data_IF_870766917496
#
_entry.id   IF_870766917496
#
_cell.length_a   1.000
_cell.length_b   1.000
_cell.length_c   1.000
_cell.angle_alpha   90.00
_cell.angle_beta   90.00
_cell.angle_gamma   90.00
#
_symmetry.space_group_name_H-M   'P 1'
#
loop_
_entity.id
_entity.type
_entity.pdbx_description
1 polymer ?
#
# COMPACT_ATOMS: atom_id res chain seq x y z
N UNK A 1 21.19 -6.02 17.41
CA UNK A 1 21.14 -6.78 16.37
C UNK A 1 22.45 -6.74 15.54
N UNK A 2 22.70 -8.23 15.15
CA UNK A 2 24.16 -8.14 14.65
C UNK A 2 23.80 -7.76 13.27
N UNK A 3 25.27 -8.09 12.80
CA UNK A 3 25.60 -7.17 11.70
C UNK A 3 24.59 -7.44 10.12
N UNK A 4 24.63 -8.81 9.81
CA UNK A 4 23.30 -9.43 9.15
C UNK A 4 22.39 -8.89 9.31
N UNK A 5 21.85 -8.97 10.99
CA UNK A 5 20.55 -8.17 10.69
C UNK A 5 20.28 -6.81 10.53
N UNK A 6 20.80 -6.06 10.39
CA UNK A 6 21.42 -4.55 10.48
C UNK A 6 21.39 -4.62 8.71
N UNK A 7 22.09 -5.48 8.13
CA UNK A 7 21.83 -5.47 6.46
C UNK A 7 20.20 -5.23 6.32
N UNK A 8 19.71 -6.81 7.17
CA UNK A 8 18.47 -6.80 6.87
C UNK A 8 17.53 -5.94 7.01
N UNK A 9 17.66 -5.26 8.17
CA UNK A 9 17.03 -3.67 8.39
C UNK A 9 17.23 -2.61 7.37
N UNK A 10 18.12 -2.09 6.70
CA UNK A 10 19.01 -1.81 5.57
C UNK A 10 17.70 -1.61 4.45
N UNK A 11 17.36 -3.27 4.08
CA UNK A 11 16.97 -3.35 2.83
C UNK A 11 15.22 -2.90 3.34
N UNK A 12 14.74 -2.69 5.04
CA UNK A 12 13.11 -2.48 5.23
C UNK A 12 13.24 -0.74 5.17
N UNK A 13 14.49 -0.01 5.59
CA UNK A 13 14.50 1.32 5.68
C UNK A 13 14.44 1.64 3.91
N UNK A 14 15.49 1.36 3.12
CA UNK A 14 15.35 1.78 1.64
C UNK A 14 14.29 1.32 0.92
N UNK A 15 13.43 0.34 1.36
CA UNK A 15 12.32 -0.12 0.70
C UNK A 15 11.03 1.18 0.85
N UNK A 16 11.12 1.60 2.03
CA UNK A 16 9.99 2.34 2.61
C UNK A 16 10.38 4.02 1.80
N UNK A 17 11.87 4.41 1.50
CA UNK A 17 11.97 5.57 0.95
C UNK A 17 11.98 5.27 -0.49
N UNK A 18 11.43 3.98 -0.70
CA UNK A 18 11.69 3.77 -2.74
C UNK A 18 12.52 4.08 -3.70
N UNK A 19 11.74 5.56 -4.41
CA UNK A 19 11.56 6.10 -5.24
C UNK A 19 12.60 7.44 -4.85
N UNK A 20 12.70 7.89 -3.88
CA UNK A 20 12.70 9.05 -3.28
C UNK A 20 14.46 8.94 -2.98
N UNK A 21 15.16 8.20 -3.18
CA UNK A 21 16.79 8.31 -3.86
C UNK A 21 16.62 7.10 -4.40
N UNK A 22 16.46 7.31 -5.70
CA UNK A 22 17.12 6.67 -7.16
C UNK A 22 17.69 7.59 -8.13
N UNK A 23 18.06 6.73 -8.85
CA UNK A 23 18.91 7.17 -10.40
C UNK A 23 18.18 6.36 -11.52
N UNK A 24 17.42 6.75 -12.19
CA UNK A 24 16.31 5.62 -13.63
C UNK A 24 15.86 4.69 -12.53
N UNK A 25 15.56 3.67 -13.54
CA UNK A 25 15.08 2.63 -12.62
C UNK A 25 15.61 1.83 -11.44
N UNK A 26 17.20 2.16 -11.36
CA UNK A 26 17.87 2.14 -10.11
C UNK A 26 17.46 2.83 -8.68
N UNK A 27 16.76 2.19 -7.27
CA UNK A 27 16.26 2.71 -6.28
C UNK A 27 17.42 2.13 -4.98
N UNK A 28 17.96 3.26 -4.10
CA UNK A 28 18.76 2.63 -3.42
C UNK A 28 18.36 1.22 -2.61
N UNK A 29 16.90 1.00 -2.79
CA UNK A 29 16.23 -0.71 -2.01
C UNK A 29 17.46 -1.60 -3.11
N UNK A 30 17.38 -1.84 -4.46
CA UNK A 30 18.09 -2.49 -4.99
C UNK A 30 19.37 -2.72 -4.28
N UNK A 31 20.38 -1.67 -4.21
CA UNK A 31 22.08 -2.26 -3.85
C UNK A 31 21.86 -2.70 -2.38
N UNK A 32 20.74 -1.87 -1.26
CA UNK A 32 20.33 -2.82 0.04
C UNK A 32 19.75 -4.38 0.11
N UNK A 33 19.19 -4.83 -1.02
CA UNK A 33 18.34 -5.93 -1.82
C UNK A 33 19.52 -7.09 -1.99
N UNK A 34 20.48 -6.62 -3.00
CA UNK A 34 21.61 -7.37 -3.94
C UNK A 34 22.48 -7.81 -2.20
N UNK A 35 23.17 -7.08 -1.62
CA UNK A 35 23.83 -7.03 -0.21
C UNK A 35 23.18 -8.22 0.35
N UNK A 36 21.51 -7.47 0.93
CA UNK A 36 21.17 -9.13 1.78
C UNK A 36 21.23 -10.18 1.16
N UNK A 37 20.50 -10.26 -0.47
CA UNK A 37 20.51 -11.80 -1.17
C UNK A 37 21.57 -12.42 -1.01
N UNK A 38 23.16 -11.48 -1.43
CA UNK A 38 24.07 -12.12 -0.58
C UNK A 38 24.43 -12.65 0.85
N UNK A 39 24.36 -11.90 1.53
CA UNK A 39 23.63 -12.61 3.18
C UNK A 39 23.05 -13.62 3.24
N UNK A 40 21.78 -14.01 2.58
CA UNK A 40 21.06 -15.40 2.62
C UNK A 40 21.37 -16.68 2.02
N UNK A 41 22.46 -15.84 0.72
CA UNK A 41 23.02 -17.24 -0.14
C UNK A 41 24.23 -17.80 0.88
N UNK A 42 25.51 -16.80 1.70
CA UNK A 42 26.26 -17.33 2.51
C UNK A 42 25.59 -17.91 3.40
N UNK A 43 24.45 -17.50 4.45
CA UNK A 43 23.65 -18.48 5.37
C UNK A 43 23.58 -19.79 4.73
N UNK A 44 22.62 -19.48 3.40
CA UNK A 44 22.42 -21.09 3.13
C UNK A 44 23.74 -21.96 2.99
N UNK A 45 24.54 -21.73 2.15
CA UNK A 45 25.65 -22.29 2.06
C UNK A 45 26.26 -22.72 3.16
N UNK A 46 26.54 -22.25 4.32
CA UNK A 46 27.19 -22.38 5.23
C UNK A 46 26.30 -22.95 6.51
N UNK A 47 25.09 -23.17 5.98
CA UNK A 47 24.45 -24.24 6.85
C UNK A 47 24.31 -25.37 6.32
N UNK A 48 25.20 -26.94 7.06
CA UNK A 48 24.84 -27.95 6.48
C UNK A 48 23.16 -28.16 6.13
N UNK A 49 22.88 -27.91 5.02
CA UNK A 49 21.67 -27.78 4.33
C UNK A 49 20.96 -29.37 5.20
N UNK A 50 21.41 -30.25 5.32
CA UNK A 50 20.67 -31.75 5.14
C UNK A 50 20.60 -32.17 7.18
N UNK A 51 21.56 -31.27 7.97
CA UNK A 51 20.88 -31.42 9.65
C UNK A 51 20.03 -30.45 10.17
N UNK A 52 19.57 -29.52 9.56
CA UNK A 52 18.56 -28.68 9.81
C UNK A 52 17.16 -28.67 9.72
N UNK A 53 16.72 -29.90 9.69
CA UNK A 53 15.34 -30.58 9.91
C UNK A 53 14.08 -30.01 10.78
N UNK A 54 15.02 -28.49 11.06
CA UNK A 54 13.95 -27.51 12.04
C UNK A 54 13.39 -26.72 11.79
N UNK A 55 13.53 -26.43 9.67
CA UNK A 55 13.77 -25.17 9.19
C UNK A 55 12.43 -25.76 8.81
N UNK A 56 11.93 -27.02 8.63
CA UNK A 56 10.97 -27.23 7.78
C UNK A 56 9.29 -27.53 8.93
N UNK A 57 10.02 -28.38 10.36
CA UNK A 57 9.51 -29.02 11.13
C UNK A 57 8.73 -28.08 12.21
N UNK A 58 7.98 -27.09 12.27
CA UNK A 58 7.08 -26.45 12.68
C UNK A 58 6.28 -25.66 12.39
N UNK A 59 5.72 -25.87 11.13
CA UNK A 59 4.46 -25.15 11.01
C UNK A 59 3.30 -26.01 10.29
N UNK A 60 3.09 -26.50 10.72
CA UNK A 60 1.19 -27.28 10.80
C UNK A 60 -0.19 -26.18 10.88
N UNK A 61 0.53 -24.74 10.87
CA UNK A 61 -0.50 -24.04 10.65
C UNK A 61 0.06 -23.24 9.02
N UNK A 62 -1.23 -22.54 8.46
CA UNK A 62 -0.68 -21.84 7.24
C UNK A 62 0.28 -20.76 7.00
N UNK A 63 1.08 -20.56 7.05
CA UNK A 63 2.41 -19.93 7.16
C UNK A 63 1.65 -18.26 5.95
N UNK A 64 1.17 -17.66 6.47
CA UNK A 64 1.09 -16.69 5.77
C UNK A 64 1.98 -15.81 4.72
N UNK A 65 3.26 -16.26 4.67
CA UNK A 65 4.33 -15.49 4.02
C UNK A 65 4.56 -16.90 2.85
N UNK A 66 3.75 -17.96 2.86
CA UNK A 66 4.44 -19.02 1.45
C UNK A 66 3.05 -18.58 0.53
N UNK A 67 2.16 -17.24 0.11
CA UNK A 67 1.56 -16.97 -0.87
C UNK A 67 2.18 -16.26 -1.63
N UNK A 68 2.89 -15.74 -1.30
CA UNK A 68 4.07 -15.15 -1.96
C UNK A 68 4.91 -15.99 -2.43
N UNK A 69 5.56 -16.65 -2.52
CA UNK A 69 5.77 -18.22 -2.95
C UNK A 69 4.82 -18.88 -3.94
N UNK A 70 3.51 -19.01 -3.62
CA UNK A 70 2.90 -19.27 -4.98
C UNK A 70 2.72 -18.64 -5.65
N UNK A 71 2.79 -16.92 -5.20
CA UNK A 71 2.61 -16.06 -5.97
C UNK A 71 3.88 -16.09 -7.22
N UNK A 72 5.03 -16.15 -6.86
CA UNK A 72 6.28 -16.24 -7.83
C UNK A 72 6.27 -17.54 -8.80
N UNK A 73 5.34 -18.33 -7.89
CA UNK A 73 5.43 -19.77 -8.78
C UNK A 73 4.31 -19.83 -9.69
N UNK A 74 3.14 -19.52 -9.60
CA UNK A 74 2.10 -19.09 -10.38
C UNK A 74 2.40 -18.04 -11.50
N UNK A 75 3.45 -16.70 -11.13
CA UNK A 75 3.39 -16.24 -12.03
C UNK A 75 4.56 -16.60 -12.98
N UNK A 76 5.48 -17.90 -12.72
CA UNK A 76 6.68 -18.05 -13.32
C UNK A 76 6.16 -19.05 -14.13
N UNK A 77 4.86 -19.89 -13.47
CA UNK A 77 4.25 -20.98 -14.65
C UNK A 77 3.54 -20.25 -15.97
N UNK A 78 2.78 -19.04 -15.87
CA UNK A 78 2.19 -17.97 -16.41
C UNK A 78 3.20 -18.02 -18.13
N UNK A 79 4.52 -17.69 -17.72
CA UNK A 79 5.61 -17.90 -18.77
C UNK A 79 5.05 -18.45 -19.98
N UNK A 80 4.60 -19.65 -19.75
CA UNK A 80 3.91 -20.58 -20.92
C UNK A 80 3.42 -20.23 -21.86
N UNK A 81 1.91 -19.20 -21.66
CA UNK A 81 0.94 -18.87 -22.33
C UNK A 81 1.06 -17.18 -22.55
N UNK A 82 1.42 -16.60 -21.38
CA UNK A 82 1.91 -15.53 -22.00
C UNK A 82 2.23 -14.45 -23.05
N UNK A 83 1.74 -13.41 -23.48
CA UNK A 83 1.38 -13.18 -25.28
C UNK A 83 3.42 -12.47 -24.81
N UNK A 84 3.74 -11.59 -24.27
CA UNK A 84 5.19 -11.37 -23.60
C UNK A 84 5.88 -11.63 -22.70
N UNK A 85 6.82 -12.08 -23.17
CA UNK A 85 7.61 -12.97 -21.98
C UNK A 85 8.67 -12.30 -21.39
N UNK A 86 9.08 -11.09 -21.78
CA UNK A 86 9.67 -9.87 -21.46
C UNK A 86 8.85 -9.20 -20.09
N UNK A 87 7.92 -8.95 -20.42
CA UNK A 87 7.17 -7.97 -19.60
C UNK A 87 6.47 -9.10 -18.35
N UNK A 88 6.88 -10.24 -18.70
CA UNK A 88 6.58 -11.57 -17.49
C UNK A 88 7.90 -11.43 -16.86
N UNK A 89 9.38 -11.05 -17.58
CA UNK A 89 10.31 -11.42 -16.44
C UNK A 89 10.12 -10.05 -15.22
N UNK A 90 9.88 -8.94 -16.30
CA UNK A 90 9.63 -7.89 -15.13
C UNK A 90 8.83 -7.76 -14.07
N UNK A 91 7.73 -8.45 -14.24
CA UNK A 91 6.68 -8.77 -13.29
C UNK A 91 7.43 -9.57 -12.35
N UNK A 92 8.04 -10.58 -12.85
CA UNK A 92 8.62 -11.82 -11.68
C UNK A 92 9.74 -11.11 -10.77
N UNK A 93 10.32 -9.85 -11.73
CA UNK A 93 11.58 -9.31 -10.57
C UNK A 93 10.60 -8.74 -9.97
N UNK A 94 9.60 -7.75 -10.22
CA UNK A 94 8.93 -7.08 -8.96
C UNK A 94 8.68 -7.63 -7.97
N UNK A 95 7.89 -9.20 -8.57
CA UNK A 95 7.60 -10.17 -6.87
C UNK A 95 8.53 -10.26 -6.48
N UNK A 96 9.46 -11.06 -7.14
CA UNK A 96 11.03 -11.12 -5.75
C UNK A 96 11.25 -10.14 -5.01
N UNK A 97 11.14 -8.55 -5.50
CA UNK A 97 11.92 -7.59 -4.92
C UNK A 97 10.79 -7.50 -3.40
N UNK A 98 9.55 -7.84 -3.33
CA UNK A 98 8.54 -7.84 -2.52
C UNK A 98 8.87 -9.23 -1.11
N UNK A 99 9.05 -10.09 -1.90
CA UNK A 99 9.73 -11.23 -1.35
C UNK A 99 10.98 -10.66 -0.57
N UNK A 100 11.68 -9.86 -1.26
CA UNK A 100 13.56 -9.39 -0.23
C UNK A 100 12.85 -9.01 0.54
N UNK A 101 11.73 -8.03 0.79
CA UNK A 101 11.31 -6.82 1.66
C UNK A 101 10.73 -7.97 2.85
N UNK A 102 9.95 -9.00 2.37
CA UNK A 102 9.37 -9.55 3.63
C UNK A 102 10.41 -10.81 4.48
N UNK A 103 10.94 -11.20 3.37
CA UNK A 103 12.54 -11.74 4.03
C UNK A 103 12.95 -11.07 4.85
N UNK A 104 13.91 -9.53 4.85
CA UNK A 104 14.12 -9.11 5.24
C UNK A 104 13.69 -8.69 7.09
N UNK A 105 12.19 -8.41 7.02
CA UNK A 105 11.48 -8.45 8.33
C UNK A 105 11.50 -10.06 8.73
N UNK A 106 11.27 -10.99 8.50
CA UNK A 106 11.66 -11.98 9.00
C UNK A 106 13.11 -12.71 9.93
N UNK A 107 13.95 -12.09 8.91
CA UNK A 107 15.35 -11.98 8.95
C UNK A 107 15.70 -11.10 10.25
N UNK A 108 15.19 -9.58 10.08
CA UNK A 108 15.82 -8.27 11.35
C UNK A 108 14.98 -8.66 12.50
N UNK A 109 13.50 -9.48 12.35
CA UNK A 109 12.75 -9.22 13.72
C UNK A 109 12.59 -10.71 14.32
N UNK A 110 13.56 -10.50 15.26
CA UNK A 110 13.62 -11.73 16.75
C UNK A 110 12.53 -11.56 17.47
N UNK A 111 12.24 -10.36 18.38
CA UNK A 111 11.44 -10.20 18.73
C UNK A 111 10.52 -8.54 19.27
N UNK A 112 9.71 -8.46 19.65
CA UNK A 112 8.97 -7.19 19.60
C UNK A 112 9.79 -5.96 19.93
N UNK A 113 10.89 -6.32 20.80
CA UNK A 113 11.85 -5.05 20.96
C UNK A 113 12.47 -4.20 19.34
N UNK A 114 12.86 -5.40 18.53
CA UNK A 114 13.33 -5.35 17.39
C UNK A 114 12.46 -4.73 16.36
N UNK A 115 10.91 -5.26 16.22
CA UNK A 115 10.28 -4.64 16.00
C UNK A 115 10.09 -3.30 16.10
N UNK A 116 9.88 -2.99 17.18
CA UNK A 116 9.82 -1.48 17.75
C UNK A 116 10.65 -0.75 17.17
N UNK A 117 11.91 -1.15 17.51
CA UNK A 117 13.28 -0.55 16.38
C UNK A 117 13.28 0.25 15.54
N UNK A 118 12.90 -1.09 14.46
CA UNK A 118 12.71 -1.13 13.02
C UNK A 118 11.37 -0.25 12.81
N UNK A 119 10.61 -0.34 13.21
CA UNK A 119 9.47 0.44 13.17
C UNK A 119 9.23 2.14 13.48
N UNK A 120 10.10 2.50 14.91
CA UNK A 120 10.33 3.73 14.87
C UNK A 120 11.22 3.95 13.75
N UNK A 121 11.90 3.61 13.29
CA UNK A 121 13.08 4.15 12.56
C UNK A 121 12.23 4.77 11.13
N UNK A 122 11.45 3.57 10.48
CA UNK A 122 10.49 3.58 9.41
C UNK A 122 9.55 4.46 9.73
N UNK A 123 8.53 5.01 10.80
CA UNK A 123 8.28 5.87 11.31
C UNK A 123 8.71 7.31 11.17
N UNK A 124 10.11 7.46 11.57
CA UNK A 124 10.82 8.54 11.39
C UNK A 124 11.11 8.75 9.89
N UNK A 125 11.34 8.03 8.49
CA UNK A 125 11.56 7.98 7.47
C UNK A 125 9.77 8.49 6.88
N UNK A 126 8.83 8.26 7.21
CA UNK A 126 7.43 8.76 7.19
C UNK A 126 7.36 9.91 7.43
N UNK A 127 7.95 10.09 8.42
CA UNK A 127 7.49 11.70 9.34
C UNK A 127 8.14 12.38 8.23
N UNK A 128 9.70 11.95 7.74
CA UNK A 128 10.41 13.03 6.84
C UNK A 128 9.58 13.29 4.70
N UNK A 129 9.01 12.04 4.72
CA UNK A 129 7.78 12.12 3.55
C UNK A 129 6.80 13.13 3.88
N UNK A 130 6.17 12.84 4.75
CA UNK A 130 5.00 13.84 5.36
C UNK A 130 5.51 14.98 5.38
N UNK A 131 6.64 15.78 6.29
CA UNK A 131 7.30 17.09 5.91
C UNK A 131 7.17 17.64 4.77
N UNK A 132 8.08 16.40 3.75
CA UNK A 132 8.41 16.61 2.11
C UNK A 132 6.94 17.01 1.40
N UNK A 133 6.08 16.13 1.77
CA UNK A 133 5.20 16.50 0.86
C UNK A 133 4.26 17.43 1.41
N UNK A 134 3.97 17.82 3.00
CA UNK A 134 3.69 18.74 3.44
C UNK A 134 4.50 20.59 2.65
N UNK A 135 5.32 20.44 2.90
CA UNK A 135 6.38 21.43 1.86
C UNK A 135 5.74 21.42 0.40
N UNK A 136 6.03 20.36 -0.42
CA UNK A 136 5.80 20.34 -1.69
C UNK A 136 4.45 21.40 -1.94
N UNK A 137 3.46 20.66 -1.65
CA UNK A 137 2.01 20.73 -1.45
C UNK A 137 1.43 22.44 -0.74
N UNK A 138 2.55 23.08 0.07
CA UNK A 138 2.31 24.08 0.19
C UNK A 138 2.90 25.51 -0.43
N UNK A 139 3.97 24.86 -0.67
CA UNK A 139 5.27 26.22 -1.74
C UNK A 139 5.36 26.01 -3.39
N UNK A 140 4.88 24.45 -3.76
CA UNK A 140 4.97 24.02 -5.30
C UNK A 140 6.36 23.81 -5.35
N UNK A 141 7.51 23.94 -4.55
CA UNK A 141 8.66 23.17 -4.67
C UNK A 141 9.00 22.00 -4.55
N UNK A 142 9.03 21.08 -5.56
CA UNK A 142 8.94 19.49 -5.89
C UNK A 142 10.61 18.65 -5.43
N UNK A 143 10.52 17.69 -4.77
CA UNK A 143 11.24 16.89 -4.54
C UNK A 143 12.42 16.89 -6.28
N UNK A 144 13.48 16.28 -6.29
CA UNK A 144 14.10 16.31 -7.12
C UNK A 144 13.95 15.13 -7.95
N UNK A 145 13.58 14.26 -7.24
CA UNK A 145 13.01 12.84 -8.19
C UNK A 145 11.27 13.02 -8.65
N UNK A 146 10.89 13.89 -7.73
CA UNK A 146 9.05 13.88 -8.59
C UNK A 146 8.99 14.32 -9.71
N UNK A 147 8.11 13.93 -10.38
CA UNK A 147 7.82 13.98 -11.73
C UNK A 147 7.25 15.41 -12.02
N UNK A 148 6.93 15.87 -11.18
CA UNK A 148 6.53 17.41 -11.20
C UNK A 148 8.03 18.29 -10.94
N UNK A 149 9.25 17.90 -11.11
CA UNK A 149 10.13 18.51 -10.50
C UNK A 149 10.85 18.68 -12.27
N UNK A 150 11.70 19.95 -12.08
CA UNK A 150 12.52 20.20 -13.71
C UNK A 150 13.76 19.75 -13.28
N UNK A 151 13.89 19.16 -12.64
CA UNK A 151 15.70 18.47 -11.76
C UNK A 151 15.08 17.31 -12.16
N UNK A 152 13.91 16.95 -12.52
CA UNK A 152 13.71 14.97 -12.84
C UNK A 152 14.87 14.56 -13.72
N UNK A 153 15.06 15.00 -14.77
CA UNK A 153 15.67 14.95 -15.41
C UNK A 153 17.26 14.56 -15.50
N UNK A 154 17.89 15.04 -14.38
CA UNK A 154 19.08 14.59 -14.06
C UNK A 154 19.11 13.48 -13.29
N UNK A 155 18.00 12.56 -12.96
CA UNK A 155 17.51 11.08 -12.59
C UNK A 155 17.48 10.27 -13.69
N UNK A 156 17.78 10.73 -14.89
CA UNK A 156 17.67 9.91 -16.18
C UNK A 156 15.58 9.65 -16.20
N UNK A 157 15.18 10.35 -15.93
CA UNK A 157 13.80 10.50 -15.89
C UNK A 157 13.33 12.02 -16.65
N UNK A 158 11.88 11.61 -17.35
CA UNK A 158 11.24 12.64 -18.10
C UNK A 158 10.38 13.13 -17.26
N UNK A 159 9.88 14.53 -17.40
CA UNK A 159 9.19 15.34 -17.11
C UNK A 159 7.47 14.56 -16.87
N UNK A 160 7.04 14.12 -15.86
CA UNK A 160 5.89 13.26 -16.09
C UNK A 160 4.46 14.64 -16.46
N UNK A 161 4.46 15.52 -16.51
CA UNK A 161 3.53 16.61 -17.35
C UNK A 161 4.07 16.78 -18.81
N UNK A 162 2.57 17.47 -19.33
CA UNK A 162 3.14 18.28 -21.09
C UNK A 162 3.65 19.79 -20.62
N UNK A 163 4.37 20.11 -20.91
CA UNK A 163 5.25 21.18 -20.56
C UNK A 163 4.51 22.65 -21.37
N UNK A 164 3.62 22.23 -22.62
CA UNK A 164 3.04 22.81 -23.26
C UNK A 164 1.79 23.18 -22.58
N UNK A 165 1.07 23.15 -21.26
CA UNK A 165 -0.15 23.13 -20.40
C UNK A 165 -0.39 24.97 -20.04
N UNK A 166 -1.34 25.03 -19.72
CA UNK A 166 -1.20 26.50 -19.25
C UNK A 166 -0.63 26.93 -18.43
N UNK A 167 -0.20 27.97 -17.87
CA UNK A 167 0.68 28.20 -16.52
C UNK A 167 -0.01 27.59 -15.10
N UNK A 168 -1.68 27.76 -15.08
CA UNK A 168 -2.32 27.52 -13.73
C UNK A 168 -2.70 26.36 -14.00
N UNK A 169 -2.33 25.71 -14.59
CA UNK A 169 -2.24 24.29 -14.74
C UNK A 169 -1.04 23.56 -13.64
N UNK A 170 0.03 24.13 -14.49
CA UNK A 170 1.19 24.21 -14.10
C UNK A 170 1.61 24.09 -12.87
N UNK A 171 0.64 25.24 -12.41
CA UNK A 171 1.04 25.90 -11.07
C UNK A 171 -0.12 24.57 -10.27
N UNK A 172 -0.95 24.14 -10.63
CA UNK A 172 -1.83 23.73 -9.56
C UNK A 172 -1.11 22.39 -9.82
N UNK A 173 -0.45 21.67 -10.70
CA UNK A 173 0.64 20.18 -10.37
C UNK A 173 1.96 20.25 -9.77
N UNK A 174 1.84 21.92 -9.74
CA UNK A 174 3.63 22.16 -8.89
C UNK A 174 3.17 21.47 -7.40
N UNK A 175 1.89 22.05 -7.16
CA UNK A 175 1.39 21.99 -5.80
C UNK A 175 0.92 20.61 -5.47
N UNK A 176 0.47 19.67 -6.25
CA UNK A 176 0.03 18.38 -6.30
C UNK A 176 1.44 17.49 -5.16
N UNK A 177 1.51 16.72 -4.07
CA UNK A 177 2.32 16.58 -3.10
C UNK A 177 2.91 15.30 -3.67
N UNK A 178 3.85 14.56 -4.50
CA UNK A 178 4.22 12.98 -4.14
C UNK A 178 5.72 12.59 -3.55
N UNK A 179 5.97 13.04 -2.51
CA UNK A 179 7.05 12.44 -1.60
C UNK A 179 8.15 11.90 -2.01
N UNK A 180 8.08 10.41 -1.79
CA UNK A 180 9.00 9.66 -2.00
C UNK A 180 8.30 8.85 -2.78
N UNK A 181 7.56 8.94 -3.65
CA UNK A 181 6.65 8.36 -4.39
C UNK A 181 6.72 8.96 -6.06
N UNK A 182 6.22 8.45 -6.82
CA UNK A 182 5.94 8.46 -8.55
C UNK A 182 4.88 9.36 -9.06
N UNK A 183 4.09 9.01 -8.03
CA UNK A 183 2.27 9.86 -8.19
C UNK A 183 1.47 10.10 -6.68
N UNK A 184 0.77 11.19 -7.29
CA UNK A 184 0.14 11.62 -5.73
C UNK A 184 -1.06 10.14 -5.55
N UNK A 185 -1.22 9.36 -6.33
CA UNK A 185 -1.88 8.44 -5.93
C UNK A 185 -1.45 7.41 -4.67
N UNK A 186 -0.16 6.92 -5.34
CA UNK A 186 1.07 6.01 -4.65
C UNK A 186 1.05 6.88 -3.25
N UNK A 187 1.50 8.09 -3.26
CA UNK A 187 1.54 9.07 -2.03
C UNK A 187 0.75 8.68 -1.18
N UNK A 188 -1.22 8.91 -1.66
CA UNK A 188 -1.95 8.89 -0.90
C UNK A 188 -2.17 7.48 -0.29
N UNK A 189 -2.03 6.41 -1.02
CA UNK A 189 -2.04 5.09 -0.67
C UNK A 189 -1.05 5.04 0.44
N UNK A 190 -0.04 5.39 0.87
CA UNK A 190 0.99 5.48 1.49
C UNK A 190 0.60 5.55 2.94
N UNK A 191 0.09 7.27 2.80
CA UNK A 191 -0.76 7.55 3.82
C UNK A 191 -1.87 7.09 4.59
N UNK A 192 -2.76 6.39 3.35
CA UNK A 192 -3.57 5.38 3.92
C UNK A 192 -2.98 4.26 4.21
N UNK A 193 -2.03 3.66 4.84
CA UNK A 193 -1.18 2.80 5.20
C UNK A 193 -0.57 3.25 6.25
N UNK A 194 0.06 4.16 6.63
CA UNK A 194 0.62 4.62 7.47
C UNK A 194 -0.25 5.41 8.84
N UNK A 195 -1.24 5.81 8.25
CA UNK A 195 -2.71 6.67 9.54
C UNK A 195 -2.74 6.06 10.24
N UNK A 196 -3.24 4.61 10.01
CA UNK A 196 -3.80 3.42 11.71
C UNK A 196 -2.74 3.79 12.35
N UNK A 197 -1.09 3.40 12.23
CA UNK A 197 -0.02 3.68 13.23
C UNK A 197 0.30 5.39 13.86
N UNK A 198 -0.27 5.79 13.23
CA UNK A 198 -0.25 7.17 13.85
C UNK A 198 -1.41 7.48 14.83
N UNK A 199 -2.58 7.08 14.81
CA UNK A 199 -4.07 6.94 14.73
C UNK A 199 -4.13 6.18 16.61
N UNK A 200 -3.11 5.19 16.55
CA UNK A 200 -2.94 4.01 17.66
C UNK A 200 -1.75 4.11 18.84
N UNK A 201 -0.83 5.54 17.85
CA UNK A 201 0.29 5.62 19.06
C UNK A 201 -0.11 6.47 20.09
N UNK A 202 0.96 5.50 20.76
CA UNK A 202 1.13 6.09 22.46
C UNK A 202 0.84 7.50 23.11
N UNK A 203 1.59 8.38 22.17
CA UNK A 203 1.70 9.98 22.92
C UNK A 203 0.75 10.69 21.52
N UNK A 204 -0.30 11.41 22.50
CA UNK A 204 -1.46 11.76 21.80
C UNK A 204 -0.94 12.96 20.79
N UNK A 205 0.39 13.84 21.07
CA UNK A 205 0.40 14.66 20.08
C UNK A 205 0.89 14.40 19.29
N UNK A 206 1.73 12.83 18.85
CA UNK A 206 2.07 12.48 17.46
C UNK A 206 0.97 11.72 17.10
N UNK A 207 -0.23 11.27 17.74
CA UNK A 207 -1.39 10.65 17.37
C UNK A 207 -2.13 12.20 16.80
N UNK A 208 -2.15 13.15 17.11
CA UNK A 208 -3.18 14.13 16.62
C UNK A 208 -2.92 14.73 15.24
N UNK A 209 -1.16 14.77 15.81
CA UNK A 209 0.03 15.56 14.32
C UNK A 209 0.08 14.92 13.08
N UNK A 210 -0.09 13.86 13.21
CA UNK A 210 0.71 12.62 12.60
C UNK A 210 -0.76 12.47 11.80
N UNK A 211 -1.89 12.14 12.03
CA UNK A 211 -3.47 11.74 11.88
C UNK A 211 -3.55 13.07 10.88
N UNK A 212 -3.85 14.16 11.45
CA UNK A 212 -3.78 15.59 10.50
C UNK A 212 -2.90 15.34 9.54
N UNK A 213 -1.76 15.90 9.64
CA UNK A 213 -0.60 15.70 8.64
C UNK A 213 -1.03 14.52 7.53
N UNK A 214 -1.06 13.43 7.59
CA UNK A 214 -1.17 12.42 6.91
C UNK A 214 -3.18 12.46 5.95
N UNK A 215 -3.52 12.72 6.41
CA UNK A 215 -5.26 13.57 6.15
C UNK A 215 -5.26 14.23 5.31
N UNK A 216 -3.83 15.26 5.53
CA UNK A 216 -4.21 16.64 5.10
C UNK A 216 -3.54 16.45 3.47
N UNK A 217 -2.49 15.37 3.79
CA UNK A 217 -1.82 15.17 2.26
C UNK A 217 -2.41 14.40 1.21
N UNK A 218 -3.72 13.25 1.94
CA UNK A 218 -4.77 12.70 0.83
C UNK A 218 -4.97 13.42 0.33
N UNK A 219 -5.95 14.73 0.97
CA UNK A 219 -6.58 15.67 0.93
C UNK A 219 -5.59 16.46 -0.79
N UNK A 220 -4.68 16.92 -0.12
CA UNK A 220 -3.76 17.91 -1.21
C UNK A 220 -3.32 16.62 -2.59
N UNK A 221 -3.41 15.23 -2.75
CA UNK A 221 -2.98 14.57 -3.21
C UNK A 221 -3.86 14.81 -4.79
N UNK A 222 -5.50 15.05 -4.22
CA UNK A 222 -6.95 14.87 -4.88
C UNK A 222 -7.28 13.35 -5.31
N UNK A 223 -6.76 12.88 -4.54
CA UNK A 223 -6.69 11.19 -4.44
C UNK A 223 -8.74 10.69 -4.21
N UNK A 224 -9.60 10.69 -5.22
CA UNK A 224 -10.63 10.56 -4.64
C UNK A 224 -10.72 8.90 -4.31
N UNK A 225 -10.09 8.35 -4.79
CA UNK A 225 -10.27 6.47 -4.38
C UNK A 225 -9.40 6.63 -3.30
N UNK A 226 -8.55 7.57 -2.71
CA UNK A 226 -7.91 7.44 -0.82
C UNK A 226 -8.73 8.19 -0.33
N UNK A 227 -9.55 9.08 -0.87
CA UNK A 227 -10.57 9.70 0.32
C UNK A 227 -11.75 8.41 0.48
N UNK A 228 -12.09 7.82 -0.78
CA UNK A 228 -13.43 6.73 -0.20
C UNK A 228 -12.37 5.69 0.76
N UNK A 229 -11.02 5.32 0.89
CA UNK A 229 -10.96 4.52 1.06
C UNK A 229 -10.27 4.90 3.05
N UNK A 230 -10.30 6.35 3.01
CA UNK A 230 -10.35 6.87 3.87
C UNK A 230 -11.33 6.61 4.93
N UNK A 231 -12.61 6.81 4.19
CA UNK A 231 -14.44 6.86 4.59
C UNK A 231 -14.74 5.26 5.28
N UNK A 232 -14.28 4.68 3.91
CA UNK A 232 -14.03 3.51 4.68
C UNK A 232 -13.79 3.05 5.84
N UNK A 233 -12.46 3.50 6.06
CA UNK A 233 -11.56 3.24 7.26
C UNK A 233 -11.92 3.63 8.30
N UNK A 234 -12.41 4.59 8.27
CA UNK A 234 -13.57 5.84 9.14
C UNK A 234 -14.54 5.17 9.97
N UNK A 235 -15.36 4.17 8.84
CA UNK A 235 -16.55 3.82 9.05
C UNK A 235 -16.25 2.73 10.13
N UNK A 236 -14.97 1.83 9.84
CA UNK A 236 -14.34 0.53 9.98
C UNK A 236 -13.17 0.47 11.34
N UNK A 237 -13.00 1.54 11.19
CA UNK A 237 -12.38 2.17 12.78
C UNK A 237 -13.69 2.55 14.02
N UNK A 238 -14.52 2.83 13.98
CA UNK A 238 -15.50 2.96 14.56
C UNK A 238 -16.61 2.49 14.95
N UNK A 239 -16.72 1.03 13.94
CA UNK A 239 -17.46 0.02 14.45
C UNK A 239 -16.86 -1.24 15.15
N UNK A 240 -15.68 -1.22 14.56
CA UNK A 240 -14.63 -2.19 15.00
C UNK A 240 -13.60 -1.82 16.10
N UNK A 241 -13.12 -0.81 16.20
CA UNK A 241 -11.89 -0.46 16.42
C UNK A 241 -12.49 0.35 18.21
N UNK A 242 -13.20 0.92 18.22
CA UNK A 242 -13.81 1.93 19.10
C UNK A 242 -14.77 0.81 20.71
N UNK A 243 -14.29 0.88 21.26
CA UNK A 243 -15.55 0.71 22.64
C UNK A 243 -17.03 1.30 22.32
N UNK A 244 -17.96 0.39 22.15
CA UNK A 244 -19.14 0.64 22.00
C UNK A 244 -19.91 1.85 22.54
N UNK A 245 -19.32 2.32 23.65
CA UNK A 245 -20.14 3.59 24.78
C UNK A 245 -19.51 4.69 23.70
N UNK A 246 -18.49 4.71 23.36
CA UNK A 246 -17.68 5.77 22.28
C UNK A 246 -18.41 5.82 20.46
N UNK A 247 -18.80 5.03 20.49
CA UNK A 247 -19.25 4.76 19.14
C UNK A 247 -20.69 5.94 18.86
N UNK A 248 -21.54 5.33 20.10
CA UNK A 248 -22.66 6.00 20.15
C UNK A 248 -22.23 8.16 20.25
N UNK A 249 -21.05 8.48 21.05
CA UNK A 249 -20.63 9.74 20.90
C UNK A 249 -19.92 10.14 19.81
N UNK A 250 -19.43 9.68 18.72
CA UNK A 250 -19.37 9.86 17.64
C UNK A 250 -20.37 9.75 16.21
N UNK A 251 -21.39 9.01 16.10
CA UNK A 251 -22.06 9.26 15.74
C UNK A 251 -22.95 10.18 15.82
N UNK A 252 -23.21 10.83 16.96
CA UNK A 252 -23.86 11.29 17.76
C UNK A 252 -23.13 12.87 17.45
N UNK A 253 -21.90 12.94 17.31
CA UNK A 253 -21.46 14.08 16.93
C UNK A 253 -21.25 14.24 15.25
N UNK A 254 -20.99 12.97 14.76
CA UNK A 254 -21.18 13.10 13.23
C UNK A 254 -22.96 13.65 12.91
N UNK A 255 -23.74 13.39 13.64
CA UNK A 255 -25.67 13.79 12.79
C UNK A 255 -25.43 15.14 13.71
N UNK A 256 -24.91 15.53 14.54
CA UNK A 256 -24.61 17.22 14.75
C UNK A 256 -24.02 18.09 13.95
N UNK A 257 -22.87 17.73 13.49
CA UNK A 257 -22.61 18.11 12.43
C UNK A 257 -22.63 17.98 10.56
N UNK A 258 -23.27 16.89 10.72
CA UNK A 258 -24.03 17.13 9.73
C UNK A 258 -25.34 17.87 9.77
N UNK A 259 -26.59 17.84 10.60
CA UNK A 259 -27.97 18.74 10.64
C UNK A 259 -27.44 19.88 11.03
N UNK A 260 -26.21 20.32 11.61
CA UNK A 260 -25.61 21.92 11.62
C UNK A 260 -25.41 21.91 9.79
N UNK A 261 -24.51 21.38 8.80
CA UNK A 261 -24.28 22.10 7.83
C UNK A 261 -25.61 21.97 7.05
N UNK A 262 -26.21 20.78 6.76
CA UNK A 262 -27.53 20.90 6.37
C UNK A 262 -28.57 22.05 6.22
N UNK A 263 -28.62 22.87 8.00
CA UNK A 263 -28.71 23.74 8.42
C UNK A 263 -28.06 25.33 7.64
N UNK A 264 -27.59 24.74 7.60
CA UNK A 264 -26.18 26.11 7.06
C UNK A 264 -26.22 26.30 5.14
N UNK A 265 -26.74 25.33 4.83
CA UNK A 265 -26.91 25.24 3.30
C UNK A 265 -27.26 26.41 2.81
N UNK A 266 -28.87 27.07 2.63
CA UNK A 266 -29.46 28.17 2.62
C UNK A 266 -28.64 29.21 2.64
N UNK A 267 -27.49 29.12 3.82
CA UNK A 267 -26.38 30.56 3.72
C UNK A 267 -25.61 30.14 3.21
N UNK A 268 -25.31 29.06 2.87
CA UNK A 268 -24.07 28.96 1.84
C UNK A 268 -24.15 29.15 0.51
N UNK A 269 -24.89 28.64 0.14
CA UNK A 269 -25.65 28.79 -1.18
C UNK A 269 -26.47 30.42 -1.55
N UNK A 270 -26.17 30.88 -0.89
CA UNK A 270 -26.70 32.92 -0.75
C UNK A 270 -25.18 33.54 -0.84
N UNK A 271 -24.26 33.34 -0.20
CA UNK A 271 -23.24 33.87 0.15
C UNK A 271 -21.37 33.58 -0.68
N UNK A 272 -21.68 32.40 -1.22
CA UNK A 272 -20.45 31.53 -1.29
C UNK A 272 -20.72 30.74 -2.83
N UNK A 273 -21.70 31.02 -3.57
CA UNK A 273 -21.35 30.63 -4.94
C UNK A 273 -20.42 29.39 -5.42
N UNK A 274 -19.13 30.34 -5.54
CA UNK A 274 -17.96 29.43 -6.05
C UNK A 274 -18.03 27.81 -5.16
N UNK A 275 -17.49 28.19 -3.67
CA UNK A 275 -17.78 26.96 -2.78
C UNK A 275 -18.87 25.87 -2.74
N UNK A 276 -20.27 26.73 -3.15
CA UNK A 276 -21.28 25.79 -3.49
C UNK A 276 -21.09 24.65 -4.88
N UNK A 277 -20.33 25.01 -5.94
CA UNK A 277 -20.33 24.62 -7.08
C UNK A 277 -19.55 23.29 -6.66
N UNK A 278 -18.89 23.85 -5.90
CA UNK A 278 -17.33 22.60 -5.89
C UNK A 278 -17.85 21.59 -4.95
N UNK A 279 -18.60 21.45 -3.74
CA UNK A 279 -18.94 20.95 -3.65
C UNK A 279 -20.04 19.91 -4.28
N UNK A 280 -21.01 20.53 -4.65
CA UNK A 280 -22.09 19.94 -5.67
C UNK A 280 -20.90 19.44 -7.14
N UNK A 281 -20.10 19.47 -7.75
CA UNK A 281 -19.01 18.67 -8.45
C UNK A 281 -18.20 17.61 -7.95
N UNK A 282 -17.92 17.84 -6.65
CA UNK A 282 -17.35 16.69 -5.85
C UNK A 282 -18.47 15.40 -5.57
N UNK A 283 -19.78 15.26 -5.17
CA UNK A 283 -20.94 14.60 -5.58
C UNK A 283 -21.28 14.54 -6.68
N UNK A 284 -21.77 15.13 -7.64
CA UNK A 284 -21.59 15.01 -9.23
C UNK A 284 -20.94 14.27 -9.90
N UNK A 285 -19.56 14.19 -9.34
CA UNK A 285 -18.23 13.51 -10.22
C UNK A 285 -17.91 12.02 -9.25
N UNK A 286 -18.46 11.67 -8.25
CA UNK A 286 -18.84 10.31 -7.13
C UNK A 286 -20.12 10.04 -7.78
N UNK A 287 -21.48 10.38 -8.18
CA UNK A 287 -22.46 10.53 -9.10
C UNK A 287 -22.13 9.79 -10.23
N UNK A 288 -21.37 10.36 -11.11
CA UNK A 288 -20.98 10.48 -12.52
C UNK A 288 -19.73 8.68 -12.58
N UNK A 289 -19.06 8.44 -11.34
CA UNK A 289 -18.41 6.79 -10.97
C UNK A 289 -18.95 6.08 -10.81
N UNK A 290 -19.98 6.70 -9.68
CA UNK A 290 -21.33 5.29 -9.25
C UNK A 290 -22.14 4.65 -10.29
N UNK A 291 -22.77 5.83 -11.34
CA UNK A 291 -23.64 5.76 -11.49
C UNK A 291 -24.22 6.00 -12.63
N UNK A 292 -22.86 6.66 -13.46
CA UNK A 292 -23.15 6.80 -15.35
C UNK A 292 -22.59 6.55 -16.46
N UNK A 293 -23.71 5.80 -17.27
CA UNK A 293 -23.05 4.64 -18.14
C UNK A 293 -21.94 5.18 -19.31
N UNK A 294 -21.42 4.28 -20.01
CA UNK A 294 -20.48 3.93 -20.56
C UNK A 294 -20.05 5.46 -21.84
N UNK A 295 -21.25 5.90 -22.03
CA UNK A 295 -21.28 6.50 -23.18
C UNK A 295 -21.60 7.80 -22.84
N UNK A 296 -22.13 8.41 -21.51
CA UNK A 296 -22.01 9.88 -21.52
C UNK A 296 -20.56 10.19 -20.52
N UNK A 297 -19.70 9.59 -20.63
CA UNK A 297 -18.20 10.33 -19.87
C UNK A 297 -17.79 10.83 -21.27
N UNK A 298 -17.00 12.01 -21.23
CA UNK A 298 -16.20 12.68 -21.78
C UNK A 298 -15.19 11.50 -22.19
N UNK A 299 -14.80 11.05 -23.58
CA UNK A 299 -13.18 9.53 -23.74
C UNK A 299 -12.04 10.20 -23.20
N UNK A 300 -11.47 11.61 -22.67
CA UNK A 300 -10.96 11.92 -22.40
C UNK A 300 -10.51 12.18 -20.84
N UNK A 301 -11.40 11.76 -20.01
CA UNK A 301 -11.91 11.86 -18.45
C UNK A 301 -10.67 11.06 -17.93
N UNK A 302 -9.99 11.24 -16.81
CA UNK A 302 -9.50 9.87 -16.14
C UNK A 302 -10.64 8.77 -15.78
N UNK A 303 -11.86 9.02 -15.18
CA UNK A 303 -12.84 7.81 -15.33
C UNK A 303 -12.93 6.91 -16.63
N UNK A 304 -12.99 7.40 -17.07
CA UNK A 304 -13.56 7.18 -18.98
C UNK A 304 -12.00 6.36 -19.47
N UNK A 305 -10.75 6.18 -19.26
CA UNK A 305 -9.93 5.83 -19.51
C UNK A 305 -9.92 4.85 -18.42
N UNK A 306 -10.03 4.47 -17.44
CA UNK A 306 -9.95 3.64 -16.15
C UNK A 306 -11.21 2.67 -16.39
N UNK A 307 -12.43 3.02 -16.80
CA UNK A 307 -13.21 2.48 -17.43
C UNK A 307 -12.82 1.07 -18.42
N UNK A 308 -12.49 1.74 -19.41
CA UNK A 308 -11.55 1.50 -20.79
C UNK A 308 -10.98 0.45 -20.57
N UNK A 309 -9.76 0.72 -19.28
CA UNK A 309 -8.46 -0.20 -19.19
C UNK A 309 -9.38 -1.39 -18.44
N UNK A 310 -10.55 -1.36 -17.42
CA UNK A 310 -10.96 -2.67 -16.67
C UNK A 310 -11.83 -3.36 -17.67
N UNK A 311 -12.91 -2.56 -18.53
CA UNK A 311 -12.95 -3.71 -19.82
C UNK A 311 -12.55 -4.25 -20.92
N UNK A 312 -11.17 -3.70 -21.55
CA UNK A 312 -10.39 -4.21 -22.05
C UNK A 312 -9.54 -5.50 -21.06
N UNK A 313 -9.13 -5.21 -20.17
CA UNK A 313 -8.86 -6.66 -18.77
C UNK A 313 -9.55 -7.74 -18.82
N UNK A 314 -11.29 -7.67 -18.80
CA UNK A 314 -12.21 -8.45 -18.26
C UNK A 314 -12.91 -9.08 -19.70
N UNK A 315 -12.68 -8.51 -21.32
CA UNK A 315 -12.73 -9.03 -22.28
C UNK A 315 -11.56 -9.79 -22.32
N UNK A 316 -10.17 -9.32 -22.00
CA UNK A 316 -8.89 -10.78 -22.30
C UNK A 316 -9.16 -11.85 -21.22
N UNK A 317 -9.64 -11.76 -20.25
CA UNK A 317 -9.95 -12.40 -18.77
C UNK A 317 -10.84 -13.79 -19.70
N UNK A 318 -11.89 -13.35 -20.14
CA UNK A 318 -12.89 -13.84 -20.70
C UNK A 318 -12.15 -14.67 -22.10
N UNK A 319 -11.42 -14.04 -22.56
CA UNK A 319 -10.85 -14.99 -24.14
C UNK A 319 -9.55 -15.72 -23.52
N UNK A 320 -9.04 -15.41 -22.61
CA UNK A 320 -8.66 -16.62 -21.68
C UNK A 320 -8.74 -17.66 -20.76
N UNK A 321 -10.26 -18.13 -20.53
CA UNK A 321 -11.53 -18.60 -20.35
C UNK A 321 -11.04 -18.83 -18.94
N UNK A 322 -10.78 -17.19 -18.15
CA UNK A 322 -10.57 -16.91 -17.04
C UNK A 322 -9.26 -17.67 -16.28
N UNK A 323 -7.94 -18.00 -17.50
CA UNK A 323 -6.96 -18.04 -16.96
C UNK A 323 -5.94 -16.98 -16.67
N UNK A 324 -6.53 -16.29 -17.19
CA UNK A 324 -5.72 -15.14 -17.54
C UNK A 324 -4.34 -14.69 -18.05
N UNK A 325 -4.01 -13.80 -18.48
CA UNK A 325 -3.07 -13.17 -19.84
C UNK A 325 -1.48 -13.69 -19.63
N UNK A 326 -1.14 -14.23 -18.03
CA UNK A 326 -0.11 -14.11 -17.39
C UNK A 326 0.59 -12.61 -17.28
N UNK A 327 1.60 -12.95 -15.88
CA UNK A 327 2.20 -11.51 -15.24
C UNK A 327 2.54 -10.89 -16.54
N UNK A 328 2.06 -9.35 -15.98
CA UNK A 328 2.43 -7.81 -16.52
C UNK A 328 2.03 -8.05 -17.93
N UNK A 329 1.18 -9.02 -18.57
CA UNK A 329 0.54 -8.96 -19.54
C UNK A 329 -0.69 -8.09 -20.01
N UNK A 330 -1.31 -7.87 -18.77
CA UNK A 330 -2.33 -6.72 -19.01
C UNK A 330 -1.88 -5.07 -19.77
N UNK A 331 -0.63 -4.96 -19.33
CA UNK A 331 -0.22 -3.76 -20.48
C UNK A 331 0.14 -4.07 -22.43
N UNK A 332 -0.15 -5.61 -22.07
CA UNK A 332 0.26 -5.79 -23.73
C UNK A 332 -1.35 -5.76 -24.35
N UNK A 333 -2.75 -6.46 -23.28
CA UNK A 333 -3.85 -5.95 -23.35
C UNK A 333 -4.42 -4.56 -23.98
N UNK A 334 -3.57 -3.49 -22.74
CA UNK A 334 -3.83 -2.41 -22.99
C UNK A 334 -2.97 -1.64 -24.24
N UNK A 335 -2.04 -1.98 -24.95
CA UNK A 335 -0.89 -1.43 -25.97
C UNK A 335 -2.05 -1.90 -27.13
N UNK A 336 -2.67 -3.16 -27.36
CA UNK A 336 -3.44 -3.26 -28.41
C UNK A 336 -4.43 -2.67 -28.72
N UNK A 337 -5.04 -1.75 -27.88
CA UNK A 337 -6.45 -0.81 -27.75
C UNK A 337 -6.45 0.41 -27.69
N UNK A 338 -6.36 1.02 -28.40
CA UNK A 338 -6.63 2.43 -28.91
C UNK A 338 -7.10 3.41 -27.95
N UNK A 339 -7.71 2.77 -26.92
CA UNK A 339 -9.15 3.44 -26.60
C UNK A 339 -8.79 3.91 -24.81
N UNK A 340 -7.41 3.48 -24.28
CA UNK A 340 -6.56 4.08 -22.74
C UNK A 340 -5.38 5.33 -23.32
N UNK A 341 -5.53 5.88 -24.29
CA UNK A 341 -4.79 7.27 -24.54
C UNK A 341 -3.47 7.17 -24.00
N UNK A 342 -2.61 6.23 -24.29
CA UNK A 342 -1.13 5.74 -23.79
C UNK A 342 -0.75 5.50 -22.62
N UNK A 343 -2.01 5.11 -21.33
CA UNK A 343 -2.04 4.63 -20.17
C UNK A 343 -2.29 2.78 -20.31
N UNK A 344 -0.74 2.22 -20.14
CA UNK A 344 -0.96 0.74 -20.06
C UNK A 344 -1.29 0.51 -18.96
N UNK A 345 -0.92 0.80 -17.85
CA UNK A 345 -1.24 0.37 -16.21
C UNK A 345 -2.95 0.67 -15.95
N UNK A 346 -3.06 -0.48 -15.13
CA UNK A 346 -4.40 -1.07 -15.21
C UNK A 346 -5.10 -0.06 -13.72
N UNK A 347 -4.34 0.51 -13.71
CA UNK A 347 -4.58 1.46 -11.80
C UNK A 347 -5.79 0.92 -11.04
N UNK A 348 -5.57 -0.18 -11.35
CA UNK A 348 -6.84 -1.10 -9.90
C UNK A 348 -5.70 -2.90 -9.70
N UNK A 349 -5.13 -3.20 -9.10
CA UNK A 349 -4.45 -3.93 -8.76
C UNK A 349 -5.62 -5.22 -8.74
N UNK A 350 -6.61 -5.30 -8.13
CA UNK A 350 -7.38 -6.39 -8.21
C UNK A 350 -7.93 -6.68 -9.34
N UNK A 351 -8.16 -5.91 -10.23
CA UNK A 351 -8.57 -6.12 -11.14
C UNK A 351 -6.70 -6.74 -12.08
N UNK A 352 -6.35 -6.04 -11.76
CA UNK A 352 -4.67 -6.14 -12.22
C UNK A 352 -4.25 -7.58 -11.90
N UNK A 353 -4.27 -8.68 -10.97
CA UNK A 353 -3.95 -9.75 -10.47
C UNK A 353 -5.21 -10.49 -10.71
N UNK A 354 -6.43 -10.49 -11.09
CA UNK A 354 -7.89 -10.92 -11.92
C UNK A 354 -7.23 -11.17 -12.96
N UNK A 355 -6.89 -10.41 -14.00
CA UNK A 355 -6.61 -10.46 -15.54
C UNK A 355 -5.09 -11.03 -15.73
N UNK A 356 -4.04 -10.93 -14.75
CA UNK A 356 -2.80 -11.14 -15.04
C UNK A 356 -3.10 -12.49 -14.69
N UNK A 357 -3.20 -12.77 -12.96
CA UNK A 357 -3.06 -14.22 -12.64
C UNK A 357 -4.38 -15.24 -13.08
N UNK A 358 -5.45 -14.56 -13.51
CA UNK A 358 -6.72 -15.71 -13.34
C UNK A 358 -7.61 -15.91 -12.37
N UNK A 359 -8.94 -16.14 -12.29
CA UNK A 359 -9.50 -16.03 -11.48
C UNK A 359 -9.38 -16.93 -10.62
N UNK A 360 -8.67 -18.41 -10.52
CA UNK A 360 -8.19 -19.19 -9.26
C UNK A 360 -7.29 -18.38 -8.46
N UNK A 361 -6.26 -17.68 -8.94
CA UNK A 361 -5.15 -17.19 -8.08
C UNK A 361 -5.98 -15.71 -7.62
N UNK A 362 -6.51 -15.25 -8.27
CA UNK A 362 -7.14 -13.97 -7.35
C UNK A 362 -8.47 -14.47 -6.18
N UNK A 363 -8.87 -15.60 -6.60
CA UNK A 363 -10.31 -16.14 -5.06
C UNK A 363 -8.80 -16.28 -4.29
N UNK A 364 -7.81 -16.94 -4.43
CA UNK A 364 -6.81 -17.13 -3.71
C UNK A 364 -6.34 -16.11 -2.85
N UNK A 365 -5.90 -14.81 -3.21
CA UNK A 365 -5.51 -13.85 -2.86
C UNK A 365 -6.59 -13.04 -2.04
N UNK A 366 -6.95 -13.12 -2.72
CA UNK A 366 -8.42 -12.25 -1.81
C UNK A 366 -8.70 -13.24 -0.38
N UNK A 367 -9.08 -14.25 0.01
CA UNK A 367 -9.18 -15.34 1.01
C UNK A 367 -7.77 -14.90 1.84
N UNK A 368 -6.53 -14.87 1.40
CA UNK A 368 -5.96 -14.99 2.08
C UNK A 368 -5.69 -13.50 2.55
N UNK A 369 -5.61 -12.21 1.99
CA UNK A 369 -5.80 -10.62 2.09
C UNK A 369 -6.83 -11.07 3.73
N UNK A 370 -8.19 -11.65 3.18
CA UNK A 370 -9.21 -11.47 4.21
C UNK A 370 -8.61 -12.22 5.60
N UNK A 371 -8.09 -13.33 4.91
CA UNK A 371 -8.06 -14.46 6.51
C UNK A 371 -6.79 -13.71 7.11
N UNK A 372 -5.65 -12.82 6.78
CA UNK A 372 -4.59 -11.92 7.11
C UNK A 372 -4.99 -10.93 8.09
N UNK A 373 -6.09 -10.11 7.69
CA UNK A 373 -6.55 -8.95 8.03
C UNK A 373 -7.80 -9.37 9.26
N UNK A 374 -8.24 -10.42 9.18
CA UNK A 374 -9.05 -11.12 10.11
C UNK A 374 -8.26 -11.26 11.65
N UNK A 375 -7.16 -12.46 11.36
CA UNK A 375 -6.00 -12.76 12.42
C UNK A 375 -5.40 -11.62 13.14
N UNK A 376 -5.02 -10.62 12.74
CA UNK A 376 -4.69 -9.84 12.99
C UNK A 376 -5.73 -8.36 13.88
N UNK A 377 -6.80 -8.70 13.30
CA UNK A 377 -8.10 -8.47 14.18
C UNK A 377 -8.35 -9.04 15.43
N UNK A 378 -8.24 -10.41 15.29
CA UNK A 378 -8.40 -11.30 16.38
C UNK A 378 -7.23 -11.22 17.30
N UNK A 379 -5.84 -11.18 16.88
CA UNK A 379 -4.64 -11.26 17.85
C UNK A 379 -4.74 -9.40 18.68
N UNK A 380 -5.13 -8.85 17.85
CA UNK A 380 -5.25 -6.89 18.56
C UNK A 380 -6.52 -7.40 20.10
N UNK A 381 -7.53 -8.50 19.74
CA UNK A 381 -8.43 -8.09 20.68
C UNK A 381 -8.31 -9.50 21.78
N UNK A 382 -7.28 -10.26 21.40
CA UNK A 382 -6.76 -11.34 22.51
C UNK A 382 -5.58 -11.01 23.45
N UNK A 383 -4.89 -10.29 22.85
CA UNK A 383 -3.38 -10.67 23.37
C UNK A 383 -3.17 -9.84 24.34
N UNK A 384 -1.98 -9.78 25.33
CA UNK A 384 -1.79 -9.05 26.61
C UNK A 384 -0.86 -7.91 26.40
N UNK A 385 0.38 -8.20 25.26
CA UNK A 385 1.52 -7.93 25.10
C UNK A 385 1.21 -6.36 24.58
N UNK A 386 0.90 -5.28 25.09
CA UNK A 386 0.95 -4.21 24.31
C UNK A 386 1.32 -3.59 23.14
N UNK A 387 2.75 -4.02 22.89
CA UNK A 387 3.45 -4.10 21.00
C UNK A 387 2.57 -4.49 20.49
N UNK A 388 2.37 -5.90 20.60
CA UNK A 388 1.58 -7.14 19.86
C UNK A 388 0.67 -6.35 19.42
N UNK A 389 0.15 -6.08 20.89
CA UNK A 389 -1.78 -5.11 20.76
C UNK A 389 -1.42 -4.22 19.21
N UNK A 390 -0.56 -3.36 19.81
CA UNK A 390 -0.01 -2.07 18.88
C UNK A 390 -0.21 -2.14 17.38
N UNK A 391 1.06 -3.33 16.93
CA UNK A 391 1.10 -3.29 15.34
C UNK A 391 -0.50 -3.99 14.70
N UNK A 392 -0.63 -5.22 15.41
CA UNK A 392 -1.70 -6.17 15.01
C UNK A 392 -3.23 -5.35 14.61
N UNK A 393 -3.48 -4.10 15.94
CA UNK A 393 -4.19 -3.19 15.25
C UNK A 393 -4.54 -2.04 14.31
N UNK A 394 -2.71 -1.46 14.40
CA UNK A 394 -2.96 -0.43 13.19
C UNK A 394 -2.70 -1.51 11.69
N UNK A 395 -1.94 -2.59 11.61
CA UNK A 395 -1.55 -3.18 10.45
C UNK A 395 -2.95 -3.82 10.02
N UNK A 396 -4.04 -3.91 10.86
CA UNK A 396 -5.45 -5.21 10.38
C UNK A 396 -6.34 -3.33 9.79
N UNK A 397 -6.06 -2.50 10.47
CA UNK A 397 -6.61 -1.13 9.87
C UNK A 397 -6.26 -0.59 8.85
N UNK A 398 -4.76 -0.76 8.85
CA UNK A 398 -3.90 -0.59 7.16
C UNK A 398 -4.63 -1.54 6.11
N UNK A 399 -4.42 -2.89 6.25
CA UNK A 399 -4.95 -3.57 5.54
C UNK A 399 -6.21 -3.44 4.71
N UNK A 400 -7.12 -2.48 5.88
CA UNK A 400 -8.43 -2.52 5.58
C UNK A 400 -8.79 -1.01 4.47
N UNK A 401 -7.83 0.15 5.07
CA UNK A 401 -7.80 1.01 4.16
C UNK A 401 -7.00 0.65 2.47
N UNK A 402 -5.72 0.19 2.94
CA UNK A 402 -5.08 -0.25 1.51
C UNK A 402 -6.12 -1.08 0.67
N UNK A 403 -7.24 -1.76 1.21
CA UNK A 403 -8.36 -1.91 -0.24
C UNK A 403 -8.43 -1.04 -1.07
N UNK A 404 -8.64 -0.08 -0.44
CA UNK A 404 -9.60 0.83 -1.56
C UNK A 404 -8.24 1.66 -2.43
N UNK A 405 -7.05 1.87 -1.37
CA UNK A 405 -6.21 2.34 -1.86
C UNK A 405 -5.41 1.35 -3.11
N UNK A 406 -5.86 0.10 -3.29
CA UNK A 406 -4.69 -0.28 -4.42
C UNK A 406 -5.55 -0.15 -5.68
N UNK A 407 -6.87 0.40 -5.57
CA UNK A 407 -7.69 0.71 -6.61
C UNK A 407 -7.34 2.09 -6.94
N UNK A 408 -6.35 3.03 -6.23
CA UNK A 408 -5.97 4.51 -6.69
C UNK A 408 -4.63 4.37 -7.44
N UNK A 409 -3.82 3.11 -7.08
CA UNK A 409 -2.54 3.39 -7.52
C UNK A 409 -2.39 2.73 -8.74
N UNK A 410 -0.89 2.91 -9.40
CA UNK A 410 -0.90 2.91 -10.89
C UNK A 410 -0.14 1.69 -11.42
N UNK A 411 0.54 1.04 -10.37
CA UNK A 411 0.97 -0.15 -10.08
C UNK A 411 1.66 -0.75 -8.93
N UNK A 412 0.13 -1.32 -8.27
CA UNK A 412 0.71 -1.61 -6.98
C UNK A 412 1.74 -3.33 -6.47
N UNK A 413 1.67 -3.79 -7.93
CA UNK A 413 3.08 -5.01 -7.82
C UNK A 413 4.52 -4.74 -7.32
N UNK A 414 4.50 -3.12 -7.63
CA UNK A 414 6.45 -2.85 -7.64
C UNK A 414 5.97 -1.57 -7.01
N UNK A 415 5.18 -1.23 -5.46
CA UNK A 415 4.61 -0.23 -4.41
C UNK A 415 5.04 -1.70 -3.43
N UNK A 416 6.60 -0.77 -2.72
CA UNK A 416 6.89 -1.41 -1.43
C UNK A 416 6.66 -1.21 0.24
N UNK A 417 5.79 0.06 0.39
CA UNK A 417 5.17 0.12 1.13
C UNK A 417 4.07 -0.70 1.55
N UNK A 418 3.58 -1.75 0.43
CA UNK A 418 2.79 -2.61 0.29
C UNK A 418 3.45 -3.74 0.95
N UNK A 419 4.64 -3.74 0.39
CA UNK A 419 5.59 -5.33 1.22
C UNK A 419 5.46 -5.07 2.18
N UNK A 420 6.52 -3.64 2.92
CA UNK A 420 6.65 -3.63 4.58
C UNK A 420 5.49 -4.11 4.86
N UNK A 421 4.52 -3.03 4.63
CA UNK A 421 3.10 -3.33 5.37
C UNK A 421 2.93 -5.16 5.98
N UNK A 422 2.98 -6.06 4.54
CA UNK A 422 2.76 -7.18 5.11
C UNK A 422 3.74 -8.23 5.61
N UNK A 423 4.89 -7.17 5.66
CA UNK A 423 6.33 -7.95 6.80
C UNK A 423 6.13 -7.65 7.91
N UNK A 424 5.71 -6.51 8.12
CA UNK A 424 5.11 -5.90 9.77
C UNK A 424 3.92 -7.04 10.05
N UNK A 425 2.75 -7.24 9.21
CA UNK A 425 1.75 -8.37 9.72
C UNK A 425 2.06 -9.49 10.02
N UNK A 426 3.33 -10.08 9.00
CA UNK A 426 3.56 -11.30 9.38
C UNK A 426 4.80 -11.76 10.78
N UNK A 427 5.55 -10.61 10.64
CA UNK A 427 6.35 -10.96 12.25
C UNK A 427 5.55 -10.38 13.39
N UNK A 428 4.38 -9.56 13.29
CA UNK A 428 3.67 -9.59 14.15
C UNK A 428 2.37 -10.89 14.42
N UNK A 429 2.61 -11.54 13.29
CA UNK A 429 1.54 -12.76 13.71
C UNK A 429 2.56 -14.01 14.56
N UNK A 430 4.23 -13.91 13.66
CA UNK A 430 4.68 -15.09 14.36
C UNK A 430 5.30 -14.45 15.49
N UNK A 431 5.35 -13.51 16.09
CA UNK A 431 5.90 -13.13 17.45
C UNK A 431 4.01 -13.01 18.81
N UNK A 432 3.30 -12.87 17.91
CA UNK A 432 2.15 -13.57 18.85
C UNK A 432 1.49 -14.75 19.18
N UNK A 433 2.47 -15.61 18.04
CA UNK A 433 2.27 -17.11 18.73
C UNK A 433 2.95 -17.47 19.39
N UNK A 434 2.30 -17.79 21.22
CA UNK A 434 2.79 -18.52 22.12
C UNK A 434 3.92 -19.08 21.79
N UNK A 435 5.20 -19.04 22.64
CA UNK A 435 6.44 -19.65 22.30
C UNK A 435 6.08 -20.84 23.00
N UNK A 436 6.09 -22.23 22.32
CA UNK A 436 6.41 -23.25 23.11
C UNK A 436 7.56 -23.48 23.86
N UNK A 437 8.59 -22.60 24.15
CA UNK A 437 9.79 -22.52 24.35
C UNK A 437 9.35 -21.81 25.97
N UNK A 438 8.64 -20.83 26.42
CA UNK A 438 8.25 -20.35 27.50
C UNK A 438 7.36 -21.26 28.21
N UNK A 439 6.92 -22.34 27.79
CA UNK A 439 6.69 -23.23 28.99
C UNK A 439 7.11 -24.34 29.44
N UNK A 440 8.77 -24.38 29.61
CA UNK A 440 9.69 -25.47 29.76
C UNK A 440 10.52 -24.54 30.56
N UNK A 441 10.57 -23.43 30.98
CA UNK A 441 11.40 -22.83 32.53
C UNK A 441 10.52 -22.63 33.05
N UNK A 442 9.00 -22.86 32.78
CA UNK A 442 7.91 -22.60 34.35
C UNK A 442 7.87 -23.70 34.88
N UNK A 443 8.86 -24.53 34.39
CA UNK A 443 8.40 -25.95 34.99
C UNK A 443 9.39 -26.92 36.02
N UNK A 444 10.69 -25.68 35.92
CA UNK A 444 11.68 -26.18 36.37
C UNK A 444 12.43 -25.47 37.45
N UNK A 445 11.40 -24.44 37.73
CA UNK A 445 11.49 -23.59 39.19
C UNK A 445 10.98 -23.81 40.41
N UNK A 446 10.31 -24.51 40.68
CA UNK A 446 9.07 -25.03 41.31
C UNK A 446 10.37 -26.49 42.86
N UNK A 447 11.39 -26.72 42.71
CA UNK A 447 12.26 -26.94 43.32
C UNK A 447 13.36 -26.01 43.41
N UNK A 448 13.67 -25.53 45.03
CA UNK A 448 14.39 -24.78 45.86
C UNK A 448 13.91 -23.22 45.71
#
# INVERSE_FOLDING_TARGET
MNSKQKIAAWVIFTAVIGLGISYGPLYLFHIAALLFSVVLIFDFASSSFFLRKDLMKKHTRVDFGNIFVVMLVWYTVTLVWCANREMALYYLFYIANGIIIIMAFSYAVKSVADLNKILQIVGVIFLCEMLLALFEGFTGIQWPISPYSEWVVFFRREVGYNINLSPDIINAISHTPTGFRWNPNDLSAAMLVVLPFFMFYRRIFICIAGSIAAVMIIFLTGSRGALIGLALMAVVFVFLYLKRRHVLWVLSGVAVVSIAFVLSLPSIQKHYTVKYTEVSTTTDALGKYLFTDHEQVNDTSSIAIRQNLVSNGIEALQESYGLGVGAGNSKVVQMKNNNTHNVYSMHNFWVEILVEAGVLFFILWCVWYFLLTRRLYLIFRSTDSPGIRYFSKASSLSLIGMTIGMISMSSAIYFFPMYVLFGVCFVTIQLSRPNTILRRDLNTSRDF
#
